data_IF_188799341963
#
_entry.id   IF_188799341963
#
_cell.length_a   1.000
_cell.length_b   1.000
_cell.length_c   1.000
_cell.angle_alpha   90.00
_cell.angle_beta   90.00
_cell.angle_gamma   90.00
#
_symmetry.space_group_name_H-M   'P 1'
#
loop_
_entity.id
_entity.type
_entity.pdbx_description
1 polymer ?
#
# COMPACT_ATOMS: atom_id res chain seq x y z
N UNK A 1 9.90 4.00 6.18
CA UNK A 1 8.46 4.60 6.75
C UNK A 1 7.61 2.88 6.50
N UNK A 2 7.48 2.46 5.69
CA UNK A 2 6.59 1.66 5.23
C UNK A 2 6.56 0.12 5.91
N UNK A 3 7.48 -0.12 6.79
CA UNK A 3 8.01 -0.98 8.18
C UNK A 3 7.50 -0.35 9.69
N UNK A 4 7.55 1.12 9.41
CA UNK A 4 6.70 1.62 10.58
C UNK A 4 5.03 1.33 10.51
N UNK A 5 4.78 1.75 9.25
CA UNK A 5 3.15 1.59 9.32
C UNK A 5 2.55 -0.19 9.67
N UNK A 6 3.35 -1.19 9.00
CA UNK A 6 3.30 -2.33 9.56
C UNK A 6 3.08 -2.88 10.46
N UNK A 7 3.91 -2.37 11.58
CA UNK A 7 4.51 -2.76 12.78
C UNK A 7 3.71 -1.54 14.19
N UNK A 8 3.88 -0.78 13.71
CA UNK A 8 3.35 0.18 14.56
C UNK A 8 1.93 1.41 14.40
N UNK A 9 1.42 1.13 12.86
CA UNK A 9 0.50 1.79 12.50
C UNK A 9 -0.31 2.35 13.22
N UNK A 10 -1.04 1.69 14.36
CA UNK A 10 -1.53 2.30 15.47
C UNK A 10 -1.03 3.24 16.35
N UNK A 11 0.04 3.83 16.50
CA UNK A 11 0.95 4.41 17.16
C UNK A 11 1.48 5.81 16.30
N UNK A 12 1.05 5.69 15.01
CA UNK A 12 1.98 6.63 13.93
C UNK A 12 0.43 7.86 13.89
N UNK A 13 1.08 8.80 14.53
CA UNK A 13 0.28 10.21 14.16
C UNK A 13 -0.18 10.32 13.08
N UNK A 14 -1.63 11.05 12.73
CA UNK A 14 -1.74 11.39 11.16
C UNK A 14 -1.00 12.26 10.26
N UNK A 15 0.08 13.67 10.79
CA UNK A 15 1.07 14.18 10.14
C UNK A 15 2.08 13.34 9.76
N UNK A 16 2.38 12.15 10.19
CA UNK A 16 3.49 11.09 9.65
C UNK A 16 2.61 10.83 8.17
N UNK A 17 1.96 10.12 8.84
CA UNK A 17 0.55 9.51 8.09
C UNK A 17 0.37 10.21 6.53
N UNK A 18 0.12 11.96 6.68
CA UNK A 18 0.10 12.69 5.39
C UNK A 18 1.43 12.64 5.19
N UNK A 19 2.30 12.53 5.49
CA UNK A 19 3.94 13.19 4.98
C UNK A 19 4.34 12.01 4.08
N UNK A 20 4.11 10.49 4.58
CA UNK A 20 4.31 9.35 4.12
C UNK A 20 3.64 9.51 2.88
N UNK A 21 2.12 9.48 2.52
CA UNK A 21 1.20 9.44 1.45
C UNK A 21 1.62 10.89 0.70
N UNK A 22 2.27 12.38 1.02
CA UNK A 22 2.44 12.92 0.34
C UNK A 22 3.90 12.42 -0.44
N UNK A 23 5.19 11.83 0.59
CA UNK A 23 5.78 11.21 -0.17
C UNK A 23 6.09 10.67 -1.51
N UNK A 24 5.51 9.28 -1.27
CA UNK A 24 4.62 8.73 -2.30
C UNK A 24 4.07 9.33 -3.16
N UNK A 25 2.75 9.75 -3.29
CA UNK A 25 2.47 11.06 -3.81
C UNK A 25 3.49 11.86 -5.00
N UNK A 26 4.21 12.45 -4.31
CA UNK A 26 5.77 13.11 -5.33
C UNK A 26 6.53 12.18 -5.31
N UNK A 27 7.21 11.11 -5.40
CA UNK A 27 8.04 10.06 -5.88
C UNK A 27 7.04 9.41 -6.84
N UNK A 28 7.10 9.75 -8.34
CA UNK A 28 6.51 8.86 -9.21
C UNK A 28 7.16 7.10 -9.40
N UNK A 29 8.63 7.25 -9.87
CA UNK A 29 9.29 6.04 -9.43
C UNK A 29 9.32 4.96 -8.65
N UNK A 30 8.42 5.40 -7.32
CA UNK A 30 8.29 4.65 -6.33
C UNK A 30 6.62 4.32 -5.74
N UNK A 31 5.78 4.60 -6.62
CA UNK A 31 4.50 4.75 -6.81
C UNK A 31 3.97 2.87 -6.97
N UNK A 32 4.38 2.73 -7.66
CA UNK A 32 4.17 1.23 -8.25
C UNK A 32 4.51 0.19 -7.17
N UNK A 33 6.15 0.57 -6.72
CA UNK A 33 6.19 0.07 -5.33
C UNK A 33 5.67 -0.38 -3.97
N UNK A 34 5.48 1.41 -4.04
CA UNK A 34 4.65 1.00 -2.24
C UNK A 34 3.54 0.83 -2.73
N UNK A 35 2.74 0.80 -3.57
CA UNK A 35 1.13 0.23 -3.61
C UNK A 35 1.25 -1.11 -3.63
N UNK A 36 1.98 -1.92 -4.43
CA UNK A 36 2.51 -3.28 -4.13
C UNK A 36 2.72 -3.51 -2.66
N UNK A 37 3.53 -3.17 -2.16
CA UNK A 37 3.97 -3.41 -0.86
C UNK A 37 2.68 -2.94 0.18
N UNK A 38 2.24 -1.65 0.19
CA UNK A 38 0.84 -1.78 0.79
C UNK A 38 0.00 -2.52 0.12
N UNK A 39 -0.48 -3.09 -0.72
CA UNK A 39 -1.73 -4.24 -0.89
C UNK A 39 -1.01 -5.67 0.12
N UNK A 40 0.00 -5.94 0.01
CA UNK A 40 0.55 -7.03 0.37
C UNK A 40 0.87 -7.20 2.04
N UNK A 41 0.76 -6.02 2.03
CA UNK A 41 0.49 -5.92 3.95
C UNK A 41 -0.79 -6.12 4.28
N UNK A 42 -1.38 -5.16 3.94
CA UNK A 42 -2.90 -5.50 3.95
C UNK A 42 -3.61 -6.55 3.71
N UNK A 43 -3.36 -7.57 2.91
CA UNK A 43 -3.41 -8.53 3.14
C UNK A 43 -2.58 -9.61 4.50
N UNK A 44 -1.75 -9.37 4.74
CA UNK A 44 -1.40 -9.44 5.83
C UNK A 44 -2.35 -9.02 7.39
N UNK A 45 -2.06 -7.90 7.08
CA UNK A 45 -2.83 -7.44 8.68
C UNK A 45 -3.69 -5.92 8.63
N UNK A 46 -4.81 -6.20 8.69
CA UNK A 46 -5.66 -4.80 8.37
C UNK A 46 -5.45 -4.13 9.94
N UNK A 47 -5.24 -4.90 11.05
CA UNK A 47 -5.50 -4.29 12.54
C UNK A 47 -4.46 -3.13 12.42
N UNK A 48 -3.84 -2.51 11.82
CA UNK A 48 -2.56 -1.40 11.85
C UNK A 48 -3.84 -0.13 10.66
N UNK A 49 -4.52 0.87 12.05
CA UNK A 49 -5.02 2.31 11.52
C UNK A 49 -4.53 2.67 10.09
N UNK A 50 -3.23 3.21 10.42
CA UNK A 50 -2.43 3.95 9.56
C UNK A 50 -1.82 3.28 8.33
N UNK A 51 -1.52 2.07 8.00
CA UNK A 51 -1.46 1.10 7.37
C UNK A 51 -2.73 0.90 6.50
N UNK A 52 -4.02 0.52 6.78
CA UNK A 52 -5.32 0.46 6.77
C UNK A 52 -6.00 2.02 5.58
N UNK A 53 -5.35 3.09 6.68
CA UNK A 53 -5.57 4.28 5.95
C UNK A 53 -4.88 4.86 4.80
N UNK A 54 -3.29 5.08 4.81
CA UNK A 54 -2.61 5.20 3.53
C UNK A 54 -2.26 4.02 2.63
N UNK A 55 -2.92 2.68 2.84
CA UNK A 55 -2.95 1.82 1.86
C UNK A 55 -3.97 2.14 0.95
N UNK A 56 -4.92 2.28 1.71
CA UNK A 56 -6.86 2.32 0.69
C UNK A 56 -6.72 3.82 -0.09
N UNK A 57 -6.11 5.08 0.37
CA UNK A 57 -5.73 6.00 -0.42
C UNK A 57 -4.65 5.71 -1.76
N UNK A 58 -3.67 5.06 -1.62
CA UNK A 58 -2.29 4.73 -2.54
C UNK A 58 -3.38 3.77 -3.28
N UNK A 59 -4.05 2.35 -2.90
CA UNK A 59 -4.14 1.70 -3.68
C UNK A 59 -5.74 2.25 -4.54
N UNK A 60 -6.26 3.29 -4.09
CA UNK A 60 -7.48 4.04 -4.94
C UNK A 60 -7.22 4.14 -5.74
N UNK A 61 -5.94 5.56 -5.83
CA UNK A 61 -5.13 6.51 -6.67
C UNK A 61 -4.10 5.92 -7.72
N UNK A 62 -3.36 4.94 -7.19
CA UNK A 62 -2.40 4.11 -8.00
C UNK A 62 -2.79 2.60 -8.73
N UNK A 63 -4.27 1.93 -8.61
CA UNK A 63 -4.51 0.73 -8.81
C UNK A 63 -4.54 0.02 -9.86
N UNK A 64 -4.94 1.31 -11.28
CA UNK A 64 -4.19 1.07 -12.65
C UNK A 64 -2.90 0.30 -12.82
N UNK A 65 -1.74 0.56 -11.82
CA UNK A 65 -0.67 0.20 -11.59
C UNK A 65 -0.40 -0.84 -11.01
N UNK A 66 -1.20 -1.05 -9.84
CA UNK A 66 -0.87 -2.39 -9.41
C UNK A 66 -1.40 -3.41 -9.91
N UNK A 67 -2.60 -3.22 -10.99
CA UNK A 67 -3.28 -4.34 -11.91
C UNK A 67 -1.50 -4.61 -12.67
N UNK A 68 -1.65 -3.24 -13.88
CA UNK A 68 -0.49 -3.71 -14.91
C UNK A 68 0.68 -4.46 -14.32
N UNK A 69 0.88 -4.31 -13.20
CA UNK A 69 2.15 -5.30 -12.93
C UNK A 69 3.59 -4.73 -12.66
N UNK A 70 4.73 -4.29 -12.00
CA UNK A 70 5.46 -3.65 -12.01
C UNK A 70 6.99 -4.92 -12.49
N UNK A 71 8.03 -4.76 -13.50
CA UNK A 71 8.61 -5.50 -13.54
C UNK A 71 10.01 -5.19 -11.96
N UNK A 72 9.80 -6.16 -10.88
CA UNK A 72 10.94 -5.70 -10.04
C UNK A 72 11.82 -6.24 -9.74
N UNK A 73 13.07 -5.69 -9.23
CA UNK A 73 14.10 -6.57 -9.26
C UNK A 73 14.65 -7.36 -8.15
N UNK A 74 13.02 -7.25 -7.16
CA UNK A 74 12.91 -7.93 -5.82
C UNK A 74 12.08 -9.45 -6.36
N UNK A 75 12.38 -10.52 -6.57
CA UNK A 75 11.78 -11.93 -6.71
C UNK A 75 10.23 -11.78 -5.78
N UNK A 76 10.44 -11.20 -5.23
CA UNK A 76 9.11 -11.87 -4.00
C UNK A 76 8.36 -10.63 -3.89
N UNK A 77 8.08 -9.90 -4.79
CA UNK A 77 6.82 -8.63 -4.81
C UNK A 77 5.89 -8.45 -6.53
N UNK A 78 6.42 -9.78 -7.49
CA UNK A 78 5.20 -10.11 -8.77
C UNK A 78 4.53 -10.96 -8.29
N UNK A 79 3.35 -10.30 -7.09
CA UNK A 79 1.84 -11.42 -7.29
C UNK A 79 1.10 -10.37 -8.30
N UNK A 80 0.52 -11.60 -9.41
CA UNK A 80 -0.45 -10.78 -10.00
C UNK A 80 -1.70 -10.40 -9.07
N UNK A 81 -1.94 -9.36 -9.34
CA UNK A 81 -3.22 -8.65 -8.47
C UNK A 81 -4.64 -8.79 -9.44
N UNK A 82 -5.50 -9.25 -9.15
CA UNK A 82 -7.03 -8.71 -9.76
C UNK A 82 -7.46 -8.41 -10.03
N UNK A 83 -8.43 -7.59 -10.42
CA UNK A 83 -9.26 -6.29 -9.82
C UNK A 83 -10.03 -6.47 -8.93
N UNK A 84 -11.15 -8.24 -8.41
CA UNK A 84 -11.91 -8.18 -7.60
C UNK A 84 -11.16 -8.80 -6.05
N UNK A 85 -9.62 -8.89 -6.31
CA UNK A 85 -8.68 -9.44 -5.21
C UNK A 85 -8.67 -8.21 -4.28
N UNK A 86 -8.74 -6.34 -4.95
CA UNK A 86 -8.78 -5.64 -4.44
C UNK A 86 -10.01 -5.38 -3.55
N UNK A 87 -11.45 -5.73 -4.36
CA UNK A 87 -12.73 -5.65 -3.66
C UNK A 87 -12.56 -6.12 -2.76
N UNK A 88 -12.51 -7.70 -2.67
CA UNK A 88 -12.18 -7.92 -1.48
C UNK A 88 -11.57 -7.83 -0.49
N UNK A 89 -10.08 -7.46 -0.58
CA UNK A 89 -9.53 -7.24 0.53
C UNK A 89 -10.14 -5.96 1.13
N UNK A 90 -10.85 -4.64 -0.07
CA UNK A 90 -11.48 -3.39 0.62
C UNK A 90 -12.86 -3.69 1.64
N UNK A 91 -13.72 -4.83 1.16
CA UNK A 91 -14.98 -5.53 1.87
C UNK A 91 -13.90 -6.16 2.98
N UNK A 92 -13.02 -6.48 3.68
CA UNK A 92 -12.46 -7.14 4.90
C UNK A 92 -11.92 -6.18 5.76
N UNK A 93 -11.71 -4.83 4.75
CA UNK A 93 -11.36 -3.85 5.98
C UNK A 93 -12.60 -2.94 7.04
#
# INVERSE_FOLDING_TARGET
>A
MLRVLTLAGNYVKEPIMASFIRLVATTTELQTYAVQKLYTSLKKDITQESLTQAGSWCIGEYGDALLRGGQYEEEELVQEVKEHEIIDLFASI
#
